data_IF_395807163339
#
_entry.id   IF_395807163339
#
_cell.length_a   1.000
_cell.length_b   1.000
_cell.length_c   1.000
_cell.angle_alpha   90.00
_cell.angle_beta   90.00
_cell.angle_gamma   90.00
#
_symmetry.space_group_name_H-M   'P 1'
#
loop_
_entity.id
_entity.type
_entity.pdbx_description
1 polymer ?
#
# COMPACT_ATOMS: atom_id res chain seq x y z
N UNK A 1 31.18 40.55 29.14
CA UNK A 1 30.98 39.15 28.80
C UNK A 1 29.31 39.09 28.55
N UNK A 2 28.47 38.69 27.34
CA UNK A 2 28.78 38.09 25.92
C UNK A 2 27.75 38.18 25.53
N UNK A 3 26.93 38.97 25.08
CA UNK A 3 25.76 38.72 24.31
C UNK A 3 26.39 38.51 22.59
N UNK A 4 26.15 37.52 22.22
CA UNK A 4 26.45 36.94 20.31
C UNK A 4 24.94 36.11 19.97
N UNK A 5 25.02 36.86 18.87
CA UNK A 5 24.32 35.65 17.38
C UNK A 5 22.79 36.48 17.68
N UNK A 6 22.54 37.18 17.20
CA UNK A 6 21.83 37.93 15.74
C UNK A 6 22.67 37.57 14.74
N UNK A 7 21.80 37.41 13.70
CA UNK A 7 22.45 37.69 12.19
C UNK A 7 23.04 35.48 12.26
N UNK A 8 22.63 35.02 11.41
CA UNK A 8 21.91 34.59 9.90
C UNK A 8 21.16 34.14 9.72
N UNK A 9 20.29 35.15 8.90
CA UNK A 9 19.66 34.21 7.65
C UNK A 9 18.61 35.14 6.91
N UNK A 10 18.69 36.44 6.31
CA UNK A 10 18.29 37.23 5.38
C UNK A 10 18.66 37.13 4.08
N UNK A 11 18.15 36.03 3.92
CA UNK A 11 18.68 35.88 1.93
C UNK A 11 17.02 35.83 1.48
N UNK A 12 16.27 36.05 1.03
CA UNK A 12 15.85 35.89 -0.12
C UNK A 12 14.30 34.91 -0.21
N UNK A 13 13.08 35.48 -0.02
CA UNK A 13 12.19 35.85 -1.39
C UNK A 13 10.83 36.82 -1.23
N UNK A 14 10.86 37.35 -1.99
CA UNK A 14 9.94 38.16 -2.27
C UNK A 14 8.40 37.56 -2.53
N UNK A 15 7.26 38.03 -2.41
CA UNK A 15 6.00 37.47 -2.46
C UNK A 15 5.57 37.43 -3.80
N UNK A 16 5.47 36.33 -4.62
CA UNK A 16 5.14 36.74 -6.19
C UNK A 16 3.63 36.13 -6.13
N UNK A 17 2.75 36.65 -5.93
CA UNK A 17 1.00 35.79 -6.58
C UNK A 17 1.63 35.18 -8.08
N UNK A 18 0.65 33.95 -8.21
CA UNK A 18 0.37 33.26 -9.34
C UNK A 18 0.86 32.49 -10.15
N UNK A 19 0.35 31.67 -10.12
CA UNK A 19 0.53 30.26 -11.19
C UNK A 19 1.70 29.25 -10.66
N UNK A 20 1.34 28.14 -10.89
CA UNK A 20 2.10 27.01 -11.18
C UNK A 20 3.49 26.84 -11.04
N UNK A 21 3.71 25.66 -9.94
CA UNK A 21 4.98 24.77 -10.48
C UNK A 21 5.08 23.69 -9.18
N UNK A 22 4.97 22.94 -9.57
CA UNK A 22 5.77 21.41 -9.79
C UNK A 22 6.89 21.63 -8.68
N UNK A 23 6.75 20.68 -7.32
CA UNK A 23 8.37 20.14 -6.08
C UNK A 23 8.36 21.33 -5.34
N UNK A 24 7.82 21.37 -4.22
CA UNK A 24 7.58 22.21 -3.09
C UNK A 24 8.04 20.90 -2.20
N UNK A 25 9.05 20.81 -1.49
CA UNK A 25 9.76 19.63 -0.43
C UNK A 25 8.88 20.03 0.56
N UNK A 26 7.97 18.81 0.93
CA UNK A 26 6.66 18.89 1.54
C UNK A 26 7.47 19.43 3.27
N UNK A 27 8.34 19.02 3.30
CA UNK A 27 9.03 18.60 4.95
C UNK A 27 9.74 20.65 5.06
N UNK A 28 10.26 20.90 3.91
CA UNK A 28 10.35 22.36 4.08
C UNK A 28 9.48 23.49 4.47
N UNK A 29 8.10 22.89 3.83
CA UNK A 29 6.92 23.97 4.58
C UNK A 29 6.33 22.78 5.47
N UNK A 30 6.55 21.92 5.91
CA UNK A 30 5.92 21.25 7.39
C UNK A 30 6.80 22.17 8.33
N UNK A 31 7.89 22.13 8.05
CA UNK A 31 9.38 22.34 9.35
C UNK A 31 8.93 24.12 9.32
N UNK A 32 8.74 24.79 7.96
CA UNK A 32 8.85 25.87 8.56
C UNK A 32 7.42 26.41 9.19
N UNK A 33 6.04 25.74 8.89
CA UNK A 33 4.70 25.92 9.13
C UNK A 33 4.76 25.73 10.93
N UNK A 34 5.63 24.74 11.51
CA UNK A 34 5.71 24.16 12.43
C UNK A 34 6.50 25.33 13.39
N UNK A 35 7.41 25.85 12.92
CA UNK A 35 8.35 27.42 13.70
C UNK A 35 7.79 28.36 13.95
N UNK A 36 6.73 28.51 12.71
CA UNK A 36 5.78 29.35 12.48
C UNK A 36 4.49 29.51 13.42
N UNK A 37 4.12 28.51 13.86
CA UNK A 37 3.12 28.59 15.11
C UNK A 37 3.93 28.41 16.54
N UNK A 38 4.98 27.94 15.92
CA UNK A 38 5.86 28.05 17.93
C UNK A 38 5.89 29.78 18.14
N UNK A 39 6.06 30.81 17.08
CA UNK A 39 6.21 31.92 17.14
C UNK A 39 4.41 33.11 17.31
N UNK A 40 3.64 32.28 16.73
CA UNK A 40 2.22 32.80 16.28
C UNK A 40 1.09 32.10 17.07
N UNK A 41 1.43 31.10 17.36
CA UNK A 41 0.35 30.08 17.91
C UNK A 41 -0.76 29.54 16.81
N UNK A 42 -0.54 30.05 15.69
CA UNK A 42 -1.77 29.86 14.92
C UNK A 42 -1.27 28.69 13.45
N UNK A 43 -2.43 28.27 13.22
CA UNK A 43 -2.21 27.28 12.38
C UNK A 43 -2.64 27.63 10.78
N UNK A 44 -2.11 26.76 9.87
CA UNK A 44 -2.28 27.56 8.39
C UNK A 44 -3.68 27.17 8.17
N UNK A 45 -4.43 28.47 7.56
CA UNK A 45 -5.99 28.33 7.21
C UNK A 45 -6.49 27.78 6.27
N UNK A 46 -5.52 27.39 5.39
CA UNK A 46 -5.74 26.48 4.37
C UNK A 46 -5.76 24.61 4.75
N UNK A 47 -5.18 24.28 5.98
CA UNK A 47 -5.33 23.06 6.61
C UNK A 47 -6.38 22.38 7.03
N UNK A 48 -7.55 23.38 7.55
CA UNK A 48 -8.69 23.35 7.80
C UNK A 48 -9.70 23.11 6.60
N UNK A 49 -9.58 23.04 5.42
CA UNK A 49 -10.07 22.59 4.17
C UNK A 49 -9.94 21.04 3.91
N UNK A 50 -8.91 20.58 4.22
CA UNK A 50 -8.14 19.39 4.36
C UNK A 50 -8.21 17.92 5.52
N UNK A 51 -8.65 18.91 7.10
CA UNK A 51 -8.91 17.82 8.23
C UNK A 51 -10.10 17.78 8.78
N UNK A 52 -10.89 16.85 9.17
CA UNK A 52 -12.12 17.56 9.65
C UNK A 52 -11.98 17.48 11.18
N UNK A 53 -10.87 17.51 11.68
CA UNK A 53 -10.65 18.13 13.18
C UNK A 53 -10.68 19.84 13.49
N UNK A 54 -11.19 20.23 13.97
CA UNK A 54 -11.64 21.97 14.69
C UNK A 54 -10.30 22.34 14.43
N UNK A 55 -10.08 23.90 14.61
CA UNK A 55 -9.13 24.38 14.34
C UNK A 55 -8.24 24.25 15.91
N UNK A 56 -9.49 24.32 16.59
CA UNK A 56 -8.76 23.98 18.46
C UNK A 56 -7.96 22.76 18.50
N UNK A 57 -8.49 21.71 17.86
CA UNK A 57 -8.32 20.31 18.14
C UNK A 57 -6.91 20.45 16.87
N UNK A 58 -6.93 20.74 15.67
CA UNK A 58 -5.32 21.36 14.94
C UNK A 58 -3.93 21.77 15.96
N UNK A 59 -4.92 22.84 16.41
CA UNK A 59 -3.50 23.82 17.49
C UNK A 59 -3.04 22.53 18.13
N UNK A 60 -4.03 21.50 19.01
CA UNK A 60 -3.34 20.39 19.70
C UNK A 60 -2.62 19.60 19.29
N UNK A 61 -2.92 19.05 17.92
CA UNK A 61 -2.10 18.21 17.59
C UNK A 61 -0.59 18.73 16.85
N UNK A 62 -0.79 19.58 16.55
CA UNK A 62 0.54 20.94 16.21
C UNK A 62 1.52 20.50 17.25
N UNK A 63 0.90 21.33 18.73
CA UNK A 63 1.88 21.44 19.47
C UNK A 63 2.59 20.19 19.90
N UNK A 64 1.93 18.96 19.47
CA UNK A 64 2.50 17.79 19.94
C UNK A 64 2.99 16.78 19.12
N UNK A 65 2.93 17.66 17.36
CA UNK A 65 3.91 17.37 16.13
C UNK A 65 5.49 18.26 16.56
N UNK A 66 4.89 19.96 17.02
CA UNK A 66 6.28 20.70 17.65
C UNK A 66 7.07 19.73 18.62
N UNK A 67 6.08 19.23 19.36
CA UNK A 67 7.24 18.89 20.93
C UNK A 67 8.32 17.16 20.50
N UNK A 68 7.19 16.44 19.28
CA UNK A 68 8.17 15.81 18.76
C UNK A 68 9.31 15.79 17.91
N UNK A 69 9.14 17.01 17.08
CA UNK A 69 9.87 17.24 16.64
C UNK A 69 11.71 17.84 16.84
N UNK A 70 10.98 18.00 18.10
CA UNK A 70 12.34 18.95 18.16
C UNK A 70 12.76 17.80 19.63
N UNK A 71 12.56 16.43 20.14
CA UNK A 71 12.96 15.90 20.48
C UNK A 71 13.18 14.49 19.29
N UNK A 72 12.66 14.66 17.85
CA UNK A 72 13.50 14.20 17.20
C UNK A 72 14.92 14.76 16.61
N UNK A 73 16.00 13.37 17.12
CA UNK A 73 17.68 13.77 16.68
C UNK A 73 17.87 12.70 15.97
N UNK A 74 18.05 12.62 14.16
CA UNK A 74 17.97 14.21 13.58
C UNK A 74 16.54 14.26 13.64
N UNK A 75 16.37 15.71 12.75
CA UNK A 75 15.21 16.29 12.11
C UNK A 75 15.04 14.95 10.93
N UNK A 76 13.40 14.95 10.92
CA UNK A 76 13.53 14.31 9.39
C UNK A 76 13.85 15.07 8.15
N UNK A 77 14.53 14.92 7.35
CA UNK A 77 15.16 15.57 6.32
C UNK A 77 14.35 14.74 4.92
N UNK A 78 13.69 14.03 5.12
CA UNK A 78 13.72 13.11 3.69
C UNK A 78 11.97 12.98 3.72
N UNK A 79 10.92 13.51 2.84
CA UNK A 79 9.83 13.51 2.40
C UNK A 79 8.86 11.82 3.66
N UNK A 80 9.39 10.93 3.29
CA UNK A 80 9.14 9.70 3.68
C UNK A 80 9.12 9.75 5.35
N UNK A 81 10.39 10.05 5.97
CA UNK A 81 10.78 10.15 7.18
C UNK A 81 9.64 11.50 8.02
N UNK A 82 9.16 12.24 7.26
CA UNK A 82 8.22 13.11 7.40
C UNK A 82 7.15 12.66 7.65
N UNK A 83 6.58 11.95 6.87
CA UNK A 83 5.25 11.11 6.67
C UNK A 83 5.24 10.28 7.67
N UNK A 84 6.21 9.38 7.82
CA UNK A 84 6.45 8.13 9.47
C UNK A 84 6.59 8.74 10.54
N UNK A 85 6.74 10.07 10.87
CA UNK A 85 7.09 10.82 12.05
C UNK A 85 5.76 11.37 12.39
N UNK A 86 4.62 12.02 11.06
CA UNK A 86 3.55 12.25 11.36
C UNK A 86 2.42 11.02 11.88
N UNK A 87 2.55 10.13 11.12
CA UNK A 87 1.87 8.68 11.34
C UNK A 87 2.30 8.70 12.85
N UNK A 88 3.40 8.43 13.40
CA UNK A 88 3.86 7.74 14.83
C UNK A 88 3.43 8.84 15.44
N UNK A 89 3.21 9.95 15.28
CA UNK A 89 2.89 11.03 16.33
C UNK A 89 1.04 11.26 16.43
N UNK A 90 0.38 11.27 15.04
CA UNK A 90 -0.86 11.23 15.54
C UNK A 90 -1.81 9.71 15.41
N UNK A 91 -0.97 8.76 15.69
CA UNK A 91 -1.85 7.29 15.65
C UNK A 91 -2.62 7.41 16.73
N UNK A 92 -2.92 8.64 18.17
CA UNK A 92 -4.06 8.27 18.34
C UNK A 92 -5.35 8.95 17.99
N UNK A 93 -5.35 10.20 16.96
CA UNK A 93 -5.98 10.54 16.37
C UNK A 93 -6.62 10.25 15.08
N UNK A 94 -7.38 10.65 14.23
CA UNK A 94 -8.60 10.21 13.40
C UNK A 94 -7.50 10.32 11.92
N UNK A 95 -8.02 8.67 11.46
CA UNK A 95 -7.29 9.04 10.14
C UNK A 95 -7.49 9.43 9.29
N UNK A 96 -8.56 10.51 9.09
CA UNK A 96 -9.03 11.33 7.75
C UNK A 96 -8.10 12.82 8.14
N UNK A 97 -7.79 12.77 9.25
CA UNK A 97 -6.73 14.17 9.84
C UNK A 97 -5.69 14.03 9.50
N UNK A 98 -5.01 13.00 9.32
CA UNK A 98 -3.88 12.33 9.55
C UNK A 98 -3.96 12.30 7.50
N UNK A 99 -4.33 11.71 6.89
CA UNK A 99 -4.28 11.62 5.19
C UNK A 99 -4.67 13.06 5.03
N UNK A 100 -5.46 14.11 5.39
CA UNK A 100 -5.59 15.17 5.00
C UNK A 100 -4.05 16.21 5.36
N UNK A 101 -3.81 16.31 6.66
CA UNK A 101 -2.57 16.61 6.91
C UNK A 101 -1.25 16.46 5.62
N UNK A 102 -0.96 15.30 5.69
CA UNK A 102 -0.37 14.43 4.39
C UNK A 102 -0.31 14.57 3.09
N UNK A 103 -1.93 15.15 2.42
CA UNK A 103 -2.20 15.62 1.36
C UNK A 103 -1.74 17.47 1.35
N UNK A 104 -2.06 18.01 2.66
CA UNK A 104 -1.88 19.48 2.58
C UNK A 104 -0.21 19.68 2.27
N UNK A 105 0.59 18.96 2.80
CA UNK A 105 2.30 18.97 2.89
C UNK A 105 2.73 18.55 1.48
N UNK A 106 1.62 17.76 0.71
CA UNK A 106 2.18 16.50 -0.71
C UNK A 106 3.33 15.63 0.11
N UNK A 107 3.09 15.44 1.25
CA UNK A 107 3.85 14.18 1.80
C UNK A 107 3.83 12.95 1.09
N UNK A 108 4.18 11.85 0.34
CA UNK A 108 4.25 10.79 0.03
C UNK A 108 3.32 10.11 1.45
N UNK A 109 2.22 9.45 0.89
CA UNK A 109 1.08 8.82 1.94
C UNK A 109 1.93 7.77 1.73
N UNK A 110 2.70 6.99 2.82
CA UNK A 110 3.57 5.50 2.92
C UNK A 110 2.39 4.82 1.51
N UNK A 111 3.00 3.99 0.78
CA UNK A 111 2.19 2.92 0.52
C UNK A 111 1.94 1.62 1.46
N UNK A 112 1.02 1.68 1.54
CA UNK A 112 0.27 0.75 2.63
C UNK A 112 0.68 -0.25 2.62
N UNK A 113 2.15 -0.43 3.72
CA UNK A 113 2.93 -1.15 3.50
C UNK A 113 2.99 -2.18 3.03
N UNK A 114 3.72 -2.39 1.74
CA UNK A 114 4.55 -3.52 1.27
C UNK A 114 5.05 -3.98 2.53
N UNK A 115 4.23 -5.39 3.03
CA UNK A 115 4.46 -5.59 4.06
C UNK A 115 6.03 -6.33 3.49
N UNK A 116 7.01 -5.84 3.92
CA UNK A 116 8.52 -6.42 4.28
C UNK A 116 7.78 -6.80 5.40
N UNK A 117 7.05 -7.72 5.93
CA UNK A 117 6.84 -8.80 6.65
C UNK A 117 8.43 -9.13 6.79
N UNK A 118 8.96 -8.77 7.40
CA UNK A 118 10.36 -9.68 7.98
C UNK A 118 9.71 -10.65 7.95
N UNK A 119 10.08 -12.06 7.00
CA UNK A 119 9.22 -13.28 6.98
C UNK A 119 9.83 -13.93 8.40
N UNK A 120 8.89 -14.36 9.55
CA UNK A 120 9.38 -15.42 10.59
C UNK A 120 10.21 -16.24 10.20
N UNK A 121 11.09 -16.20 11.42
CA UNK A 121 12.31 -17.09 11.35
C UNK A 121 11.48 -18.71 11.35
N UNK A 122 12.43 -18.85 10.13
CA UNK A 122 11.55 -20.55 9.81
C UNK A 122 10.47 -21.07 8.33
N UNK A 123 10.42 -19.34 7.66
CA UNK A 123 9.44 -19.80 6.28
C UNK A 123 10.37 -19.95 5.93
N UNK A 124 9.80 -20.69 4.66
CA UNK A 124 10.45 -21.90 3.51
C UNK A 124 9.96 -21.37 2.47
N UNK A 125 9.07 -21.11 2.20
CA UNK A 125 7.77 -20.62 1.29
C UNK A 125 6.87 -20.02 1.33
N UNK A 126 6.73 -18.63 0.32
CA UNK A 126 5.80 -17.73 0.20
C UNK A 126 5.12 -17.64 -0.83
N UNK A 127 3.65 -18.05 -0.90
CA UNK A 127 3.19 -18.08 -2.17
C UNK A 127 1.48 -16.46 -2.05
N UNK A 128 2.08 -15.73 -2.84
CA UNK A 128 1.00 -14.46 -3.44
C UNK A 128 0.12 -15.59 -4.13
N UNK A 129 -0.95 -15.31 -3.13
CA UNK A 129 -2.37 -15.63 -4.09
C UNK A 129 -3.51 -14.91 -4.51
N UNK A 130 -4.49 -14.85 -5.08
CA UNK A 130 -6.00 -14.55 -5.10
C UNK A 130 -6.22 -14.70 -4.03
N UNK A 131 -7.33 -13.64 -3.63
CA UNK A 131 -8.51 -14.17 -2.65
C UNK A 131 -9.29 -15.17 -2.66
N UNK A 132 -9.10 -16.16 -1.58
CA UNK A 132 -9.18 -17.43 -1.90
C UNK A 132 -10.70 -17.70 -0.66
N UNK A 133 -12.00 -18.16 -1.97
CA UNK A 133 -13.01 -18.46 -1.71
C UNK A 133 -13.14 -19.86 -0.67
N UNK A 134 -14.09 -19.48 0.55
CA UNK A 134 -14.32 -20.46 1.32
C UNK A 134 -14.42 -21.79 0.65
N UNK A 135 -15.08 -21.41 -0.63
CA UNK A 135 -15.65 -22.87 -1.60
C UNK A 135 -14.27 -23.73 -1.67
N UNK A 136 -12.97 -23.26 -1.93
CA UNK A 136 -11.97 -23.24 -2.48
C UNK A 136 -11.03 -24.51 -0.90
N UNK A 137 -11.57 -24.18 0.11
CA UNK A 137 -10.81 -24.83 1.25
C UNK A 137 -12.10 -25.92 1.33
N UNK A 138 -11.95 -26.97 1.02
CA UNK A 138 -13.37 -28.31 1.53
C UNK A 138 -12.12 -28.45 2.83
N UNK A 139 -13.14 -29.48 3.51
CA UNK A 139 -12.97 -29.75 4.56
C UNK A 139 -12.21 -30.91 5.03
N UNK A 140 -10.55 -30.62 4.11
CA UNK A 140 -9.80 -31.85 3.98
C UNK A 140 -8.21 -30.94 4.21
N UNK A 141 -7.57 -32.32 3.93
CA UNK A 141 -5.66 -31.56 3.61
C UNK A 141 -5.76 -31.01 2.85
N UNK A 142 -6.67 -30.37 1.70
CA UNK A 142 -6.32 -29.71 0.37
C UNK A 142 -6.25 -28.43 0.33
N UNK A 143 -5.98 -27.50 -0.35
CA UNK A 143 -6.50 -26.25 -0.34
C UNK A 143 -6.20 -25.89 -1.99
N UNK A 144 -7.67 -25.14 -2.34
CA UNK A 144 -7.31 -24.80 -3.95
C UNK A 144 -7.08 -23.71 -3.43
N UNK A 145 -5.16 -22.90 -4.22
CA UNK A 145 -5.07 -21.43 -4.30
C UNK A 145 -5.07 -20.98 -5.86
N UNK A 146 -5.44 -19.66 -6.18
CA UNK A 146 -5.28 -18.72 -6.96
C UNK A 146 -4.15 -18.05 -7.41
N UNK A 147 -3.24 -17.96 -8.24
CA UNK A 147 -1.94 -17.14 -8.75
C UNK A 147 -2.25 -16.47 -9.95
N UNK A 148 -1.90 -15.31 -10.19
CA UNK A 148 -2.52 -14.38 -11.08
C UNK A 148 -1.55 -14.45 -11.95
N UNK A 149 -1.61 -14.16 -13.32
CA UNK A 149 -0.88 -14.16 -14.59
C UNK A 149 -0.30 -13.07 -14.88
N UNK A 150 -0.95 -11.73 -14.30
CA UNK A 150 0.12 -10.39 -14.02
C UNK A 150 1.55 -10.58 -13.24
N UNK A 151 1.40 -11.41 -12.32
CA UNK A 151 2.70 -11.65 -11.67
C UNK A 151 4.03 -12.15 -12.52
N UNK A 152 4.93 -11.66 -12.34
CA UNK A 152 5.82 -11.48 -13.22
C UNK A 152 6.64 -12.76 -13.51
N UNK A 153 6.56 -13.72 -12.53
CA UNK A 153 6.85 -15.18 -12.03
C UNK A 153 6.11 -16.13 -12.82
N UNK A 154 4.59 -15.91 -12.74
CA UNK A 154 4.00 -16.74 -13.25
C UNK A 154 3.69 -16.62 -14.89
N UNK A 155 3.98 -15.12 -15.33
CA UNK A 155 4.00 -14.44 -16.61
C UNK A 155 4.50 -15.28 -17.65
N UNK A 156 5.85 -15.25 -17.19
CA UNK A 156 6.89 -16.55 -18.37
C UNK A 156 6.39 -17.68 -18.85
N UNK A 157 5.65 -18.45 -17.31
CA UNK A 157 4.93 -20.01 -17.75
C UNK A 157 3.71 -20.22 -18.35
N UNK A 158 2.94 -18.87 -18.60
CA UNK A 158 1.73 -18.84 -19.62
C UNK A 158 1.68 -19.37 -20.80
N UNK A 159 1.26 -20.53 -21.43
CA UNK A 159 1.42 -20.61 -22.83
C UNK A 159 0.18 -19.76 -23.66
N UNK A 160 1.37 -19.49 -24.83
CA UNK A 160 0.72 -18.64 -25.83
C UNK A 160 -0.50 -18.81 -25.54
N UNK A 161 -0.96 -20.14 -26.51
CA UNK A 161 -2.70 -20.35 -26.22
C UNK A 161 -3.62 -20.64 -25.21
N UNK A 162 -2.80 -20.03 -24.45
CA UNK A 162 -4.08 -20.12 -22.89
C UNK A 162 -4.58 -18.46 -22.99
N UNK A 163 -3.46 -17.72 -23.33
CA UNK A 163 -3.63 -16.19 -23.46
C UNK A 163 -4.91 -15.83 -24.23
N UNK A 164 -4.51 -16.53 -25.66
CA UNK A 164 -5.21 -16.09 -26.87
C UNK A 164 -6.85 -16.87 -26.53
N UNK A 165 -6.72 -18.11 -26.04
CA UNK A 165 -7.68 -18.52 -25.45
C UNK A 165 -8.85 -17.81 -24.35
N UNK A 166 -8.07 -16.57 -23.38
CA UNK A 166 -8.61 -15.84 -22.74
C UNK A 166 -8.77 -14.92 -23.16
N UNK A 167 -8.36 -14.02 -24.23
CA UNK A 167 -8.67 -12.74 -24.96
C UNK A 167 -9.69 -13.11 -26.18
N UNK A 168 -9.93 -14.22 -27.07
CA UNK A 168 -11.29 -14.72 -27.46
C UNK A 168 -12.27 -14.46 -26.66
N UNK A 169 -12.53 -15.16 -25.47
CA UNK A 169 -13.23 -15.67 -24.41
C UNK A 169 -13.59 -14.40 -24.39
N UNK A 170 -12.95 -13.19 -23.98
CA UNK A 170 -13.35 -11.97 -23.52
C UNK A 170 -14.17 -11.18 -24.45
N UNK A 171 -13.63 -11.28 -25.43
CA UNK A 171 -14.22 -11.04 -26.89
C UNK A 171 -15.92 -11.76 -27.52
N UNK A 172 -15.41 -12.83 -27.54
CA UNK A 172 -17.40 -13.78 -27.27
C UNK A 172 -18.58 -13.15 -26.22
N UNK A 173 -17.80 -12.97 -24.70
CA UNK A 173 -18.68 -11.94 -23.55
C UNK A 173 -19.44 -10.75 -23.97
N UNK A 174 -18.00 -10.26 -24.39
CA UNK A 174 -18.52 -8.65 -25.03
C UNK A 174 -19.61 -8.97 -25.67
N UNK A 175 -19.36 -9.63 -27.40
CA UNK A 175 -20.81 -9.96 -28.04
C UNK A 175 -21.64 -11.02 -27.67
N UNK A 176 -22.03 -11.22 -26.32
CA UNK A 176 -23.03 -11.95 -26.53
C UNK A 176 -23.25 -13.94 -26.66
N UNK A 177 -22.08 -13.83 -26.97
CA UNK A 177 -21.86 -15.29 -27.60
C UNK A 177 -21.19 -16.37 -26.43
N UNK A 178 -22.15 -16.47 -25.82
CA UNK A 178 -21.93 -17.35 -24.37
C UNK A 178 -21.71 -18.87 -24.68
N UNK A 179 -22.13 -19.63 -25.68
CA UNK A 179 -21.68 -21.22 -25.93
C UNK A 179 -20.45 -21.16 -26.69
N UNK A 180 -19.54 -20.00 -27.42
CA UNK A 180 -17.89 -20.27 -27.70
C UNK A 180 -17.04 -19.33 -26.00
N UNK A 181 -17.80 -18.64 -25.24
CA UNK A 181 -16.99 -18.33 -24.58
C UNK A 181 -17.06 -19.56 -23.89
N UNK A 182 -18.01 -20.24 -23.00
CA UNK A 182 -17.88 -21.72 -22.05
C UNK A 182 -16.95 -22.50 -22.96
N UNK A 183 -16.82 -22.70 -24.01
CA UNK A 183 -16.12 -23.87 -24.84
C UNK A 183 -14.57 -23.44 -24.51
N UNK A 184 -14.13 -22.04 -24.75
CA UNK A 184 -13.25 -21.72 -24.79
C UNK A 184 -12.51 -21.38 -23.49
N UNK A 185 -13.44 -20.97 -21.79
CA UNK A 185 -13.16 -21.58 -20.70
C UNK A 185 -12.78 -22.83 -20.25
N UNK A 186 -13.79 -23.89 -21.02
CA UNK A 186 -13.41 -25.36 -20.66
C UNK A 186 -11.92 -25.79 -21.26
N UNK A 187 -11.60 -24.85 -22.54
CA UNK A 187 -9.90 -25.45 -22.56
C UNK A 187 -8.67 -24.46 -21.67
N UNK A 188 -9.16 -23.27 -21.31
CA UNK A 188 -8.28 -22.95 -20.23
C UNK A 188 -8.23 -23.47 -18.54
N UNK A 189 -9.14 -23.67 -18.27
CA UNK A 189 -9.55 -25.02 -17.54
C UNK A 189 -8.76 -26.27 -17.66
N UNK A 190 -8.62 -27.17 -18.61
CA UNK A 190 -7.82 -28.25 -18.82
C UNK A 190 -6.43 -27.89 -18.68
N UNK A 191 -6.21 -26.90 -19.22
CA UNK A 191 -4.78 -26.78 -19.94
C UNK A 191 -4.43 -25.85 -18.30
N UNK A 192 -5.05 -26.36 -16.92
CA UNK A 192 -4.13 -26.29 -15.70
C UNK A 192 -4.70 -24.27 -14.97
N UNK A 193 -5.28 -23.66 -15.86
CA UNK A 193 -5.60 -21.91 -15.56
C UNK A 193 -7.22 -22.23 -15.57
N UNK A 194 -7.35 -20.39 -14.91
CA UNK A 194 -9.00 -20.10 -14.53
C UNK A 194 -9.01 -18.91 -14.67
N UNK A 195 -9.96 -17.90 -15.74
CA UNK A 195 -10.54 -16.77 -15.27
C UNK A 195 -11.62 -16.88 -14.50
N UNK A 196 -11.17 -15.98 -13.60
CA UNK A 196 -11.89 -15.52 -12.30
C UNK A 196 -12.58 -14.25 -12.83
N UNK A 197 -13.12 -13.87 -11.66
CA UNK A 197 -13.99 -12.54 -11.85
C UNK A 197 -14.33 -12.05 -10.64
N UNK A 198 -12.91 -10.72 -10.80
CA UNK A 198 -12.34 -10.33 -9.31
C UNK A 198 -12.82 -9.05 -9.45
N UNK A 199 -13.92 -8.25 -8.70
CA UNK A 199 -13.95 -6.61 -8.98
C UNK A 199 -14.33 -6.32 -10.20
N UNK A 200 -15.08 -7.01 -10.85
CA UNK A 200 -15.70 -6.83 -12.23
C UNK A 200 -14.61 -6.74 -13.36
N UNK A 201 -13.33 -7.46 -12.92
CA UNK A 201 -12.17 -7.80 -14.03
C UNK A 201 -12.44 -9.29 -13.96
N UNK A 202 -12.30 -9.58 -15.38
CA UNK A 202 -12.01 -11.09 -15.49
C UNK A 202 -10.09 -11.04 -15.83
N UNK A 203 -9.96 -11.81 -14.64
CA UNK A 203 -8.38 -12.35 -13.96
C UNK A 203 -8.04 -13.55 -14.83
N UNK A 204 -6.57 -13.80 -15.76
CA UNK A 204 -6.87 -15.47 -15.63
C UNK A 204 -5.67 -15.48 -14.56
N UNK A 205 -5.65 -16.66 -14.02
CA UNK A 205 -4.97 -17.25 -13.02
C UNK A 205 -4.76 -18.75 -13.35
N UNK A 206 -3.49 -18.93 -12.29
CA UNK A 206 -2.69 -20.53 -12.52
C UNK A 206 -3.19 -21.26 -11.42
N UNK A 207 -4.22 -22.31 -11.57
CA UNK A 207 -4.94 -22.76 -10.27
C UNK A 207 -3.44 -23.76 -9.67
N UNK A 208 -3.55 -24.10 -8.71
CA UNK A 208 -2.41 -24.63 -7.93
C UNK A 208 -3.47 -25.07 -6.57
N UNK A 209 -2.64 -26.24 -6.10
CA UNK A 209 -3.54 -27.37 -5.33
C UNK A 209 -2.50 -27.84 -4.47
N UNK A 210 -2.41 -27.05 -3.04
CA UNK A 210 -1.40 -27.36 -1.80
C UNK A 210 -2.62 -28.27 -0.75
N UNK A 211 -1.59 -29.40 -0.91
CA UNK A 211 -1.55 -30.39 0.53
C UNK A 211 -1.61 -30.41 1.74
N UNK A 212 -1.59 -30.28 2.61
CA UNK A 212 -1.15 -30.71 4.35
C UNK A 212 -0.90 -31.91 4.19
N UNK A 213 0.92 -32.19 3.75
CA UNK A 213 0.95 -33.73 4.20
C UNK A 213 1.50 -33.60 6.21
N UNK A 214 0.87 -34.00 6.88
CA UNK A 214 1.53 -34.64 8.10
C UNK A 214 2.92 -35.51 8.02
N UNK A 215 4.17 -35.41 8.34
CA UNK A 215 4.92 -36.50 8.35
C UNK A 215 5.02 -36.67 9.43
N UNK A 216 4.63 -38.19 9.74
CA UNK A 216 5.42 -38.64 11.32
C UNK A 216 6.93 -38.82 11.25
N UNK A 217 7.63 -37.79 11.93
CA UNK A 217 9.06 -38.58 12.41
C UNK A 217 9.03 -39.03 13.78
N UNK A 218 8.70 -39.75 14.24
CA UNK A 218 8.75 -40.38 15.61
C UNK A 218 7.19 -39.56 16.36
N UNK A 219 7.16 -39.65 17.57
CA UNK A 219 5.97 -38.46 18.63
C UNK A 219 6.42 -37.68 18.06
N UNK A 220 7.04 -36.53 16.84
CA UNK A 220 6.52 -35.29 16.83
C UNK A 220 5.66 -35.55 15.17
N UNK A 221 4.84 -34.66 14.73
CA UNK A 221 3.86 -34.05 14.03
C UNK A 221 4.68 -32.70 13.30
N UNK A 222 5.27 -33.27 12.34
CA UNK A 222 5.22 -31.99 11.55
C UNK A 222 4.00 -31.80 10.07
N UNK A 223 3.92 -30.44 9.80
CA UNK A 223 3.01 -29.92 9.22
C UNK A 223 3.96 -29.48 7.58
N UNK A 224 3.54 -30.55 6.16
CA UNK A 224 4.90 -30.16 5.41
C UNK A 224 3.80 -29.45 4.34
N UNK A 225 4.14 -28.63 3.41
CA UNK A 225 3.12 -27.98 2.27
C UNK A 225 3.68 -28.58 0.80
N UNK A 226 3.13 -29.50 0.31
CA UNK A 226 3.61 -29.86 -1.07
C UNK A 226 2.50 -29.62 -1.83
N UNK A 227 3.14 -28.17 -3.05
CA UNK A 227 2.95 -27.69 -3.79
C UNK A 227 2.53 -28.58 -4.97
N UNK A 228 1.28 -29.17 -5.23
CA UNK A 228 1.41 -30.20 -6.29
C UNK A 228 0.86 -29.24 -7.95
N UNK A 229 1.81 -29.36 -8.59
CA UNK A 229 1.42 -28.62 -9.84
C UNK A 229 0.82 -28.93 -10.80
#
# INVERSE_FOLDING_TARGET
MGNALRLLYSHCFKPTTAGDSQGKDGVSALSHDLFQFDITSQVPEGLSYHVVSSKKAQANWYRKLLDAWREAKPPPKTPEEASSFVIQTLKRHQKADVEGLLAYYSLPQQPPASATTSLPQGVKFELQTLPVDTKAVPDGDTITVYVSTTDPRESLNVPRDVQLAADQRSRARAAKNYTKADELHKKIIDSGYRVLNLQNQEILARKYRIRLSAMKQGNRCTREFDAIR
#
